data_IF_074286017598
#
_entry.id   IF_074286017598
#
_cell.length_a   1.000
_cell.length_b   1.000
_cell.length_c   1.000
_cell.angle_alpha   90.00
_cell.angle_beta   90.00
_cell.angle_gamma   90.00
#
_symmetry.space_group_name_H-M   'P 1'
#
loop_
_entity.id
_entity.type
_entity.pdbx_description
1 polymer ?
#
# COMPACT_ATOMS: atom_id res chain seq x y z
N UNK A 1 -3.12 70.93 10.00
CA UNK A 1 -4.18 70.52 10.30
C UNK A 1 -3.18 69.09 11.04
N UNK A 2 -3.43 69.06 12.43
CA UNK A 2 -2.90 68.19 13.08
C UNK A 2 -4.04 66.62 13.24
N UNK A 3 -3.41 65.34 13.39
CA UNK A 3 -4.01 64.36 13.36
C UNK A 3 -3.06 63.36 14.61
N UNK A 4 -3.93 63.28 15.34
CA UNK A 4 -3.35 62.92 16.99
C UNK A 4 -2.91 61.13 16.54
N UNK A 5 -1.76 60.59 17.24
CA UNK A 5 -1.38 59.43 16.73
C UNK A 5 -2.14 58.91 18.52
N UNK A 6 -3.01 58.30 19.20
CA UNK A 6 -2.79 57.45 20.17
C UNK A 6 -2.14 55.95 19.78
N UNK A 7 -1.60 55.27 20.54
CA UNK A 7 -0.90 54.30 20.81
C UNK A 7 -1.33 53.45 22.06
N UNK A 8 -2.42 52.40 21.41
CA UNK A 8 -2.86 51.66 22.36
C UNK A 8 -1.73 50.34 22.41
N UNK A 9 -1.25 49.98 24.46
CA UNK A 9 -0.53 49.19 24.39
C UNK A 9 -1.23 47.85 24.45
N UNK A 10 -1.29 46.95 24.02
CA UNK A 10 -1.86 45.76 23.88
C UNK A 10 -1.08 44.82 24.27
N UNK A 11 -1.57 44.29 25.42
CA UNK A 11 -1.23 43.25 26.25
C UNK A 11 -0.84 41.83 25.51
N UNK A 12 0.11 41.27 25.14
CA UNK A 12 0.00 39.72 24.64
C UNK A 12 0.49 38.91 25.45
N UNK A 13 -1.20 38.36 25.28
CA UNK A 13 -1.60 37.13 26.31
C UNK A 13 -1.18 35.56 25.68
N UNK A 14 -0.40 35.16 25.75
CA UNK A 14 0.43 33.75 25.54
C UNK A 14 -0.53 32.86 25.69
N UNK A 15 -1.30 32.70 24.23
CA UNK A 15 -2.11 31.26 24.59
C UNK A 15 -1.71 30.08 23.98
N UNK A 16 -1.53 29.60 24.91
CA UNK A 16 -0.98 28.49 24.95
C UNK A 16 -1.38 27.25 24.10
N UNK A 17 -1.44 27.08 23.28
CA UNK A 17 -1.58 26.13 21.91
C UNK A 17 -1.47 24.66 22.71
N UNK A 18 -2.57 24.50 22.97
CA UNK A 18 -2.72 23.06 23.15
C UNK A 18 -3.07 22.45 22.04
N UNK A 19 -2.04 21.30 21.81
CA UNK A 19 -1.77 20.78 20.62
C UNK A 19 -3.03 19.35 20.80
N UNK A 20 -4.09 20.10 19.84
CA UNK A 20 -5.07 18.80 19.75
C UNK A 20 -4.41 17.52 19.23
N UNK A 21 -4.16 16.72 20.05
CA UNK A 21 -4.36 15.05 19.81
C UNK A 21 -4.84 14.99 18.36
N UNK A 22 -5.13 13.76 17.59
CA UNK A 22 -5.05 13.73 15.91
C UNK A 22 -6.44 12.92 16.86
N UNK A 23 -7.65 13.28 16.34
CA UNK A 23 -9.15 12.84 17.06
C UNK A 23 -8.96 11.53 15.76
N UNK A 24 -8.52 9.74 17.06
CA UNK A 24 -8.70 9.04 16.19
C UNK A 24 -10.25 8.58 15.72
N UNK A 25 -10.18 8.15 14.17
CA UNK A 25 -11.86 8.40 14.27
C UNK A 25 -12.26 7.07 15.28
N UNK A 26 -13.79 7.24 15.48
CA UNK A 26 -14.36 6.08 16.41
C UNK A 26 -14.08 4.63 15.55
N UNK A 27 -13.83 3.83 16.27
CA UNK A 27 -13.16 2.25 15.90
C UNK A 27 -15.06 2.03 15.40
N UNK A 28 -15.20 0.98 14.24
CA UNK A 28 -15.93 0.46 13.62
C UNK A 28 -17.11 -0.13 14.57
N UNK A 29 -18.82 0.26 14.53
CA UNK A 29 -19.67 -1.02 15.57
C UNK A 29 -19.18 -2.10 15.46
N UNK A 30 -19.41 -2.34 16.68
CA UNK A 30 -18.33 -3.95 17.15
C UNK A 30 -17.54 -4.14 17.50
N UNK A 31 -16.54 -3.22 17.18
CA UNK A 31 -15.13 -3.29 17.30
C UNK A 31 -14.44 -2.30 18.84
N UNK A 32 -13.79 -3.38 19.38
CA UNK A 32 -13.17 -2.62 20.47
C UNK A 32 -11.69 -3.01 19.86
N UNK A 33 -10.94 -1.77 20.62
CA UNK A 33 -9.12 -1.33 20.85
C UNK A 33 -9.00 -2.91 21.51
N UNK A 34 -7.99 -3.43 21.11
CA UNK A 34 -7.52 -4.39 21.84
C UNK A 34 -5.73 -4.42 22.09
N UNK A 35 -5.04 -3.89 21.29
CA UNK A 35 -3.96 -3.43 21.55
C UNK A 35 -3.39 -1.97 20.40
N UNK A 36 -2.30 -1.30 21.02
CA UNK A 36 -1.87 -0.03 20.66
C UNK A 36 0.16 -0.44 20.36
N UNK A 37 0.35 -0.04 19.43
CA UNK A 37 1.53 -0.08 19.05
C UNK A 37 2.21 1.75 18.78
N UNK A 38 3.58 1.99 18.29
CA UNK A 38 3.77 3.15 17.32
C UNK A 38 2.54 3.50 16.39
N UNK A 39 2.79 2.39 15.22
CA UNK A 39 2.18 2.98 14.45
C UNK A 39 0.56 2.29 14.11
N UNK A 40 0.41 0.97 14.70
CA UNK A 40 -0.86 0.72 14.93
C UNK A 40 -1.85 0.56 15.99
N UNK A 41 -3.31 1.06 15.70
CA UNK A 41 -4.19 0.37 16.61
C UNK A 41 -4.82 -0.69 16.04
N UNK A 42 -4.79 -1.79 16.70
CA UNK A 42 -5.62 -3.36 16.60
C UNK A 42 -6.91 -3.31 16.81
N UNK A 43 -7.93 -3.31 16.46
CA UNK A 43 -8.96 -3.85 16.52
C UNK A 43 -9.45 -5.05 16.91
N UNK A 44 -10.83 -5.99 17.16
CA UNK A 44 -11.54 -6.86 17.20
C UNK A 44 -12.52 -6.63 17.69
N UNK A 45 -13.74 -8.13 17.16
CA UNK A 45 -15.03 -8.09 17.82
C UNK A 45 -15.05 -8.98 19.00
N UNK A 46 -13.98 -10.21 19.26
CA UNK A 46 -14.03 -10.70 19.85
C UNK A 46 -12.38 -10.72 20.61
N UNK A 47 -12.27 -11.75 21.70
CA UNK A 47 -11.02 -12.10 21.96
C UNK A 47 -10.03 -12.46 21.29
N UNK A 48 -10.07 -12.58 20.07
CA UNK A 48 -8.56 -12.71 19.49
C UNK A 48 -7.32 -12.68 19.95
N UNK A 49 -6.53 -13.58 19.95
CA UNK A 49 -4.95 -13.28 20.27
C UNK A 49 -4.19 -13.13 18.80
N UNK A 50 -3.53 -12.06 18.85
CA UNK A 50 -2.68 -11.70 17.81
C UNK A 50 -1.55 -10.67 18.11
N UNK A 51 -0.01 -11.72 17.26
CA UNK A 51 0.78 -10.76 17.45
C UNK A 51 1.15 -9.35 16.89
N UNK A 52 0.82 -8.12 18.11
CA UNK A 52 1.20 -6.99 17.92
C UNK A 52 2.58 -6.82 17.14
N UNK A 53 4.13 -7.90 17.28
CA UNK A 53 5.18 -7.19 16.94
C UNK A 53 4.86 -7.15 15.69
N UNK A 54 4.70 -8.20 14.68
CA UNK A 54 5.22 -8.50 13.49
C UNK A 54 4.90 -7.92 12.35
N UNK A 55 3.19 -6.96 12.92
CA UNK A 55 3.14 -5.85 11.89
C UNK A 55 4.14 -4.61 11.91
N UNK A 56 4.65 -4.10 12.99
CA UNK A 56 5.45 -3.10 13.09
C UNK A 56 6.80 -3.56 12.43
N UNK A 57 7.60 -5.23 12.64
CA UNK A 57 8.68 -5.51 11.99
C UNK A 57 8.88 -5.37 10.36
N UNK A 58 7.44 -6.38 9.88
CA UNK A 58 7.01 -6.25 8.60
C UNK A 58 7.06 -4.44 8.20
N UNK A 59 6.70 -3.49 9.12
CA UNK A 59 5.97 -2.04 8.32
C UNK A 59 7.79 -1.64 8.31
N UNK A 60 8.49 -1.70 9.60
CA UNK A 60 10.14 -1.56 9.27
C UNK A 60 11.14 -2.24 8.05
N UNK A 61 10.62 -3.23 8.21
CA UNK A 61 11.23 -3.90 6.08
C UNK A 61 11.19 -2.98 5.12
N UNK A 62 9.56 -2.27 4.99
CA UNK A 62 9.00 -2.02 4.36
C UNK A 62 9.19 -0.63 3.79
N UNK A 63 9.44 -0.14 4.92
CA UNK A 63 9.79 1.46 4.96
C UNK A 63 11.45 1.31 4.64
N UNK A 64 12.16 0.37 5.18
CA UNK A 64 13.44 0.55 4.73
C UNK A 64 14.03 0.10 3.47
N UNK A 65 13.33 -0.56 2.80
CA UNK A 65 12.99 -1.03 1.95
C UNK A 65 12.52 -0.52 0.10
N UNK A 66 11.39 0.49 0.68
CA UNK A 66 11.16 1.88 0.14
C UNK A 66 11.48 3.42 -0.20
N UNK A 67 12.96 3.16 1.20
CA UNK A 67 13.38 4.54 1.41
C UNK A 67 11.79 5.66 1.42
N UNK A 68 10.98 4.69 2.25
CA UNK A 68 9.73 5.94 3.01
C UNK A 68 9.60 5.22 4.14
N UNK A 69 9.15 6.55 5.22
CA UNK A 69 8.28 6.34 6.04
C UNK A 69 6.99 6.34 6.56
N UNK A 70 5.96 5.48 7.06
CA UNK A 70 4.69 5.88 7.29
C UNK A 70 4.54 6.93 7.74
N UNK A 71 3.57 7.91 7.42
CA UNK A 71 3.58 9.04 7.77
C UNK A 71 1.76 9.44 8.91
N UNK A 72 1.25 8.27 8.74
CA UNK A 72 0.15 8.19 9.45
C UNK A 72 0.44 6.96 10.17
N UNK A 73 -0.68 6.91 11.46
CA UNK A 73 -1.00 5.94 12.44
C UNK A 73 -2.21 5.17 11.26
N UNK A 74 -1.95 3.54 11.77
CA UNK A 74 -3.26 2.58 10.94
C UNK A 74 -3.87 1.93 11.65
N UNK A 75 -5.30 1.72 11.54
CA UNK A 75 -6.40 1.23 11.79
C UNK A 75 -6.07 0.18 11.32
N UNK A 76 -5.93 -1.39 12.51
CA UNK A 76 -5.76 -2.38 12.05
C UNK A 76 -6.91 -3.58 12.49
N UNK A 77 -7.95 -3.34 11.57
CA UNK A 77 -9.46 -4.14 12.17
C UNK A 77 -9.07 -6.13 11.67
N UNK A 78 -9.24 -6.15 13.11
CA UNK A 78 -9.42 -8.22 12.84
C UNK A 78 -10.58 -9.04 12.67
N UNK A 79 -10.83 -9.89 11.96
CA UNK A 79 -12.00 -10.15 11.45
C UNK A 79 -11.79 -11.89 11.82
N UNK A 80 -12.72 -12.68 12.12
CA UNK A 80 -12.62 -13.97 12.23
C UNK A 80 -12.78 -14.61 10.89
N UNK A 81 -13.34 -14.08 9.93
CA UNK A 81 -13.30 -14.78 8.59
C UNK A 81 -13.50 -13.84 7.45
N UNK A 82 -13.38 -14.04 6.61
CA UNK A 82 -13.55 -13.25 5.09
C UNK A 82 -14.92 -12.94 4.94
N UNK A 83 -15.71 -13.54 4.91
CA UNK A 83 -17.31 -13.01 5.10
C UNK A 83 -17.75 -11.90 6.21
N UNK A 84 -17.08 -12.03 6.74
CA UNK A 84 -16.80 -10.29 7.95
C UNK A 84 -16.24 -9.10 7.65
N UNK A 85 -15.63 -9.50 6.71
CA UNK A 85 -15.10 -8.44 6.22
C UNK A 85 -15.66 -8.07 4.85
N UNK A 86 -16.37 -8.92 4.00
CA UNK A 86 -17.56 -8.51 3.09
C UNK A 86 -18.50 -7.97 3.76
N UNK A 87 -18.97 -8.41 4.59
CA UNK A 87 -20.32 -7.68 5.65
C UNK A 87 -19.74 -6.43 6.02
N UNK A 88 -18.69 -5.66 6.16
CA UNK A 88 -18.52 -4.67 6.76
C UNK A 88 -17.54 -3.72 5.75
N UNK A 89 -17.47 -4.12 5.00
CA UNK A 89 -16.19 -3.42 3.41
C UNK A 89 -17.02 -3.53 1.94
N UNK A 90 -17.73 -4.39 2.27
CA UNK A 90 -18.78 -4.70 0.72
C UNK A 90 -17.78 -5.58 -0.53
N UNK A 91 -16.40 -6.02 0.24
CA UNK A 91 -15.30 -7.03 -0.44
C UNK A 91 -14.91 -8.02 0.49
N UNK A 92 -15.32 -9.11 -0.48
CA UNK A 92 -14.69 -10.62 -0.20
C UNK A 92 -13.31 -10.66 -0.34
N UNK A 93 -12.62 -10.69 0.87
CA UNK A 93 -10.83 -10.77 0.76
C UNK A 93 -10.30 -11.33 2.46
N UNK A 94 -9.11 -12.36 2.47
CA UNK A 94 -9.23 -12.61 3.29
C UNK A 94 -8.20 -11.38 3.96
N UNK A 95 -7.75 -10.13 3.47
CA UNK A 95 -6.55 -8.91 3.90
C UNK A 95 -7.29 -7.70 2.93
N UNK A 96 -7.54 -6.52 2.89
CA UNK A 96 -7.94 -5.77 2.28
C UNK A 96 -7.25 -4.18 3.39
N UNK A 97 -6.67 -3.42 2.28
CA UNK A 97 -6.17 -2.02 2.56
C UNK A 97 -7.33 -0.77 2.17
N UNK A 98 -7.70 0.48 3.12
CA UNK A 98 -7.85 1.04 2.66
C UNK A 98 -7.25 2.45 2.87
N UNK A 99 -5.86 3.19 1.86
CA UNK A 99 -4.95 3.95 2.31
C UNK A 99 -5.50 4.52 2.61
N UNK A 100 -6.26 5.66 2.03
CA UNK A 100 -6.75 7.08 2.48
C UNK A 100 -7.77 7.04 3.24
N UNK A 101 -7.83 5.82 3.93
CA UNK A 101 -8.21 5.50 5.67
C UNK A 101 -7.42 5.30 6.30
N UNK A 102 -6.41 5.04 6.11
CA UNK A 102 -5.57 4.67 7.16
C UNK A 102 -5.60 3.17 7.79
N UNK A 103 -6.14 2.40 6.74
CA UNK A 103 -7.19 1.26 7.49
C UNK A 103 -7.08 -0.42 6.80
N UNK A 104 -6.85 -1.05 7.65
CA UNK A 104 -6.09 -2.06 7.39
C UNK A 104 -7.18 -3.52 7.95
N UNK A 105 -7.67 -3.86 6.93
CA UNK A 105 -8.85 -5.17 7.44
C UNK A 105 -8.43 -6.59 7.07
N UNK A 106 -8.47 -7.88 8.08
CA UNK A 106 -7.86 -8.66 7.64
C UNK A 106 -8.37 -10.19 8.98
N UNK A 107 -8.14 -11.05 8.38
CA UNK A 107 -8.66 -12.33 8.93
C UNK A 107 -7.33 -12.88 10.49
N UNK A 108 -5.91 -12.09 9.85
CA UNK A 108 -5.12 -12.15 10.32
C UNK A 108 -4.27 -11.21 10.79
N UNK A 109 -3.57 -11.09 12.13
CA UNK A 109 -2.50 -10.22 12.66
C UNK A 109 -1.07 -10.05 11.92
N UNK A 110 -1.10 -10.45 10.60
CA UNK A 110 0.06 -10.53 10.22
C UNK A 110 0.19 -10.48 8.71
N UNK A 111 -0.46 -9.88 7.72
CA UNK A 111 -0.96 -9.94 6.43
C UNK A 111 0.24 -8.71 5.91
N UNK A 112 1.26 -9.32 5.94
CA UNK A 112 2.76 -9.03 4.91
C UNK A 112 2.09 -8.07 3.99
N UNK A 113 1.20 -8.27 3.33
CA UNK A 113 0.95 -8.20 2.25
C UNK A 113 0.17 -6.41 2.22
N UNK A 114 -1.03 -6.62 3.17
CA UNK A 114 -1.74 -5.09 3.43
C UNK A 114 -0.63 -4.25 3.74
N UNK A 115 0.65 -4.52 4.68
CA UNK A 115 1.48 -3.77 5.13
C UNK A 115 2.37 -2.94 4.23
N UNK A 116 2.61 -3.90 3.06
CA UNK A 116 2.70 -3.19 2.06
C UNK A 116 2.36 -1.80 1.08
N UNK A 117 0.89 -1.79 1.27
CA UNK A 117 0.28 -1.21 0.73
C UNK A 117 -0.28 0.11 1.21
N UNK A 118 0.33 0.21 2.42
CA UNK A 118 0.17 1.55 3.25
C UNK A 118 1.25 2.08 3.36
N UNK A 119 2.12 1.66 3.03
CA UNK A 119 4.11 2.79 2.74
C UNK A 119 3.44 2.48 1.03
N UNK A 120 3.63 2.14 0.19
CA UNK A 120 3.19 2.26 -1.16
C UNK A 120 2.23 3.10 -1.79
N UNK A 121 1.43 3.45 -1.26
CA UNK A 121 -0.04 4.22 -1.26
C UNK A 121 1.10 5.92 -1.41
N UNK A 122 1.92 5.84 -0.03
CA UNK A 122 2.19 6.95 0.20
C UNK A 122 3.31 7.60 -0.36
N UNK A 123 3.93 6.78 -1.22
CA UNK A 123 5.24 6.92 -2.36
C UNK A 123 4.06 7.61 -3.74
N UNK A 124 2.88 6.73 -3.91
CA UNK A 124 2.49 7.26 -5.26
C UNK A 124 1.95 6.24 -5.95
N UNK A 125 0.89 6.15 -6.95
CA UNK A 125 0.11 5.51 -7.66
C UNK A 125 0.05 5.04 -8.72
N UNK A 126 0.98 4.27 -9.59
CA UNK A 126 1.24 3.66 -10.55
C UNK A 126 -0.33 3.00 -11.20
N UNK A 127 -0.92 2.95 -10.59
CA UNK A 127 -2.53 1.77 -10.72
C UNK A 127 -2.27 0.30 -10.27
N UNK A 128 -3.38 -0.19 -10.41
CA UNK A 128 -3.50 -1.64 -9.61
C UNK A 128 -2.82 -2.10 -9.44
N UNK A 129 -2.62 -2.81 -11.12
CA UNK A 129 -1.05 -3.73 -11.34
C UNK A 129 0.11 -3.52 -10.55
N UNK A 130 0.41 -2.41 -10.35
CA UNK A 130 1.91 -2.27 -9.75
C UNK A 130 1.69 -2.31 -8.18
N UNK A 131 0.90 -1.72 -7.47
CA UNK A 131 0.74 -1.66 -6.50
C UNK A 131 0.33 -3.33 -5.88
N UNK A 132 -0.53 -4.05 -6.38
CA UNK A 132 -0.21 -5.38 -5.86
C UNK A 132 0.75 -6.36 -6.56
N UNK A 133 1.54 -5.60 -7.82
CA UNK A 133 2.69 -6.58 -7.81
C UNK A 133 3.34 -6.20 -6.82
N UNK A 134 3.78 -4.65 -6.26
CA UNK A 134 4.92 -4.71 -5.21
C UNK A 134 3.99 -4.98 -3.67
N UNK A 135 3.33 -5.08 -3.56
CA UNK A 135 2.83 -5.73 -2.17
C UNK A 135 3.07 -7.70 -2.79
N UNK A 136 2.91 -7.78 -3.97
CA UNK A 136 3.22 -9.66 -4.24
C UNK A 136 4.84 -10.03 -4.26
N UNK A 137 5.61 -8.88 -4.78
CA UNK A 137 7.36 -9.18 -4.75
C UNK A 137 7.56 -8.77 -3.07
N UNK A 138 7.01 -8.34 -2.46
CA UNK A 138 7.74 -7.68 -0.92
C UNK A 138 6.75 -8.29 -0.08
N UNK A 139 5.77 -8.09 0.54
CA UNK A 139 4.64 -8.75 1.15
C UNK A 139 4.93 -10.38 1.53
N UNK A 140 4.52 -10.91 0.17
CA UNK A 140 4.39 -12.21 -0.28
C UNK A 140 5.72 -12.85 -0.90
N UNK A 141 6.59 -12.12 -0.59
CA UNK A 141 8.03 -12.93 -1.22
C UNK A 141 8.19 -13.29 -2.25
N UNK A 142 7.34 -12.95 -2.96
CA UNK A 142 7.21 -13.05 -4.72
C UNK A 142 6.41 -14.79 -5.20
N UNK A 143 5.75 -15.05 -3.85
CA UNK A 143 4.62 -16.11 -4.22
C UNK A 143 2.94 -15.64 -4.15
N UNK A 144 2.36 -16.22 -4.87
CA UNK A 144 1.26 -16.01 -4.23
C UNK A 144 0.15 -17.59 -4.53
N UNK A 145 -0.27 -17.51 -3.69
CA UNK A 145 -1.45 -18.27 -3.10
C UNK A 145 -0.46 -19.85 -3.07
N UNK A 146 0.92 -19.39 -2.32
CA UNK A 146 1.81 -20.80 -2.28
C UNK A 146 2.27 -21.15 -3.42
N UNK A 147 2.46 -20.78 -4.48
CA UNK A 147 2.73 -21.05 -6.17
C UNK A 147 4.11 -19.78 -6.00
N UNK A 148 4.85 -19.77 -6.76
CA UNK A 148 5.86 -18.48 -7.32
C UNK A 148 5.46 -18.10 -8.41
N UNK A 149 5.77 -16.71 -8.32
CA UNK A 149 4.73 -15.93 -9.39
C UNK A 149 5.23 -16.02 -10.69
N UNK A 150 6.68 -16.54 -10.92
CA UNK A 150 7.12 -16.42 -12.22
C UNK A 150 6.74 -18.03 -12.86
N UNK A 151 6.00 -19.27 -12.31
CA UNK A 151 5.91 -20.23 -12.67
C UNK A 151 4.22 -19.62 -13.22
N UNK A 152 3.31 -19.41 -12.69
CA UNK A 152 1.91 -18.75 -12.81
C UNK A 152 2.18 -17.56 -14.35
N UNK A 153 2.75 -16.73 -14.40
CA UNK A 153 3.35 -15.63 -15.21
C UNK A 153 3.85 -16.76 -16.87
N UNK A 154 4.64 -17.39 -16.66
CA UNK A 154 5.31 -18.22 -17.40
C UNK A 154 3.86 -19.08 -18.46
N UNK A 155 3.24 -19.22 -17.65
CA UNK A 155 1.61 -19.53 -18.48
C UNK A 155 0.84 -18.48 -18.79
N UNK A 156 0.56 -17.65 -18.32
CA UNK A 156 -0.42 -16.43 -18.59
C UNK A 156 0.55 -15.41 -20.37
N UNK A 157 1.72 -14.95 -19.53
CA UNK A 157 2.15 -13.92 -20.21
C UNK A 157 2.48 -13.79 -21.84
N UNK A 158 2.91 -15.35 -22.31
CA UNK A 158 3.23 -15.41 -23.05
C UNK A 158 2.22 -15.07 -24.61
N UNK A 159 2.49 -14.54 -25.87
CA UNK A 159 1.85 -14.03 -26.55
C UNK A 159 1.28 -12.94 -26.39
N UNK A 160 0.88 -12.13 -25.11
CA UNK A 160 0.64 -11.16 -24.94
C UNK A 160 1.08 -9.66 -24.26
N UNK A 161 1.01 -8.70 -24.82
CA UNK A 161 1.33 -7.46 -24.03
C UNK A 161 1.32 -7.05 -23.11
N UNK A 162 2.45 -6.53 -22.35
CA UNK A 162 2.25 -5.78 -20.95
C UNK A 162 1.56 -4.80 -20.90
N UNK A 163 0.94 -3.94 -21.66
CA UNK A 163 -0.26 -3.15 -21.55
C UNK A 163 -1.40 -4.03 -21.53
N UNK A 164 -1.62 -5.15 -22.39
CA UNK A 164 -2.53 -5.48 -22.38
C UNK A 164 -3.23 -6.59 -20.94
N UNK A 165 -2.26 -7.07 -20.01
CA UNK A 165 -2.24 -7.05 -18.59
C UNK A 165 -2.37 -6.37 -18.23
N UNK A 166 -2.31 -5.35 -17.88
CA UNK A 166 -2.33 -4.06 -16.96
C UNK A 166 -4.09 -3.84 -17.33
N UNK A 167 -4.02 -3.57 -18.58
CA UNK A 167 -5.49 -2.81 -19.15
C UNK A 167 -6.85 -3.93 -18.73
N UNK A 168 -6.16 -5.22 -18.59
CA UNK A 168 -7.32 -6.43 -17.85
C UNK A 168 -6.96 -6.65 -16.69
N UNK A 169 -6.17 -5.93 -15.78
CA UNK A 169 -5.73 -6.62 -14.56
C UNK A 169 -7.04 -6.62 -13.64
N UNK A 170 -8.24 -5.48 -13.53
CA UNK A 170 -9.40 -5.79 -12.82
C UNK A 170 -10.08 -6.22 -12.53
N UNK A 171 -10.31 -7.02 -14.53
CA UNK A 171 -11.10 -8.70 -14.59
C UNK A 171 -10.88 -9.63 -14.88
N UNK A 172 -9.01 -9.29 -14.26
CA UNK A 172 -8.51 -11.04 -14.73
C UNK A 172 -8.86 -11.72 -13.37
N UNK A 173 -8.68 -12.97 -13.44
CA UNK A 173 -8.78 -13.91 -12.41
C UNK A 173 -7.48 -13.60 -11.14
N UNK A 174 -7.75 -13.12 -10.06
CA UNK A 174 -7.43 -12.50 -8.75
C UNK A 174 -5.87 -13.73 -9.06
N UNK A 175 -6.29 -15.33 -8.81
CA UNK A 175 -4.91 -15.71 -8.97
C UNK A 175 -3.87 -15.59 -10.07
N UNK A 176 -4.73 -15.37 -11.32
CA UNK A 176 -3.47 -14.95 -12.36
C UNK A 176 -2.50 -13.57 -12.33
N UNK A 177 -3.56 -12.65 -12.29
CA UNK A 177 -3.76 -11.02 -12.08
C UNK A 177 -2.23 -10.57 -11.05
N UNK A 178 -2.97 -11.23 -9.95
CA UNK A 178 -1.35 -11.22 -9.02
C UNK A 178 -0.50 -11.74 -9.14
N UNK A 179 -0.39 -12.72 -9.59
CA UNK A 179 0.82 -13.70 -9.68
C UNK A 179 1.53 -13.24 -10.80
N UNK A 180 0.98 -12.69 -12.02
CA UNK A 180 1.74 -11.53 -13.08
C UNK A 180 2.11 -10.44 -12.49
N UNK A 181 1.57 -9.70 -12.05
CA UNK A 181 1.91 -8.67 -11.45
C UNK A 181 3.06 -8.22 -10.62
N UNK A 182 3.00 -9.62 -9.74
CA UNK A 182 4.15 -9.66 -8.60
C UNK A 182 5.13 -10.30 -9.24
N UNK A 183 5.33 -11.31 -10.34
CA UNK A 183 6.17 -11.66 -11.28
C UNK A 183 7.05 -10.44 -12.00
N UNK A 184 6.25 -9.38 -12.85
CA UNK A 184 6.58 -8.31 -13.22
C UNK A 184 7.42 -7.51 -12.74
N UNK A 185 7.18 -6.86 -11.41
CA UNK A 185 7.36 -5.86 -10.44
C UNK A 185 8.57 -6.75 -9.42
N UNK A 186 8.76 -8.33 -9.49
CA UNK A 186 10.05 -8.71 -9.08
C UNK A 186 11.02 -8.76 -10.39
N UNK A 187 10.41 -8.69 -11.13
CA UNK A 187 11.71 -8.72 -12.63
C UNK A 187 12.01 -6.99 -12.64
N UNK A 188 11.39 -6.25 -12.21
CA UNK A 188 11.70 -4.81 -12.28
C UNK A 188 12.69 -4.81 -10.98
N UNK A 189 12.59 -4.69 -9.93
CA UNK A 189 13.11 -4.75 -8.60
C UNK A 189 14.73 -5.37 -8.87
N UNK A 190 14.78 -6.82 -9.46
CA UNK A 190 15.78 -7.82 -9.73
C UNK A 190 16.60 -6.92 -11.23
N UNK A 191 16.42 -6.02 -11.94
CA UNK A 191 16.68 -5.72 -13.27
C UNK A 191 17.07 -4.12 -12.89
N UNK A 192 16.45 -2.92 -11.96
CA UNK A 192 16.95 -1.98 -11.48
C UNK A 192 17.51 -1.95 -10.48
N UNK A 193 16.76 -2.57 -9.36
CA UNK A 193 16.74 -2.64 -7.70
C UNK A 193 15.75 -1.47 -7.21
N UNK A 194 15.25 -1.65 -5.81
CA UNK A 194 14.02 -1.07 -5.54
C UNK A 194 14.12 0.18 -5.65
N UNK A 195 15.32 0.93 -5.11
CA UNK A 195 15.52 2.17 -4.93
C UNK A 195 14.94 3.09 -6.55
N UNK A 196 14.99 2.37 -7.60
CA UNK A 196 14.49 2.62 -8.93
C UNK A 196 13.18 2.22 -8.92
N UNK A 197 12.45 1.59 -8.05
CA UNK A 197 11.25 1.41 -8.34
C UNK A 197 10.22 2.01 -7.47
N UNK A 198 10.85 2.53 -6.45
CA UNK A 198 10.39 3.39 -5.35
C UNK A 198 10.19 4.96 -6.18
N UNK A 199 11.28 5.23 -7.01
CA UNK A 199 11.30 6.32 -7.57
C UNK A 199 10.29 6.62 -8.50
N UNK A 200 9.74 5.67 -9.12
CA UNK A 200 8.79 5.32 -10.17
C UNK A 200 6.92 5.38 -9.36
N UNK A 201 7.30 4.64 -8.49
CA UNK A 201 6.17 4.85 -7.83
C UNK A 201 6.00 6.91 -7.48
N UNK A 202 7.06 7.38 -6.47
CA UNK A 202 7.02 8.72 -6.66
C UNK A 202 6.46 9.74 -7.83
N UNK A 203 6.62 9.11 -9.18
CA UNK A 203 6.56 9.78 -10.09
C UNK A 203 5.35 9.90 -10.84
N UNK A 204 4.18 8.51 -10.11
CA UNK A 204 3.15 8.14 -10.85
C UNK A 204 1.92 8.82 -9.74
N UNK A 205 1.33 9.78 -10.26
CA UNK A 205 -0.17 10.65 -9.58
C UNK A 205 -1.60 9.98 -10.31
N UNK A 206 -1.41 8.50 -10.71
CA UNK A 206 -2.59 7.84 -10.93
C UNK A 206 -2.23 7.49 -12.26
N UNK A 207 -2.94 6.22 -13.21
CA UNK A 207 -2.53 5.57 -14.31
C UNK A 207 -2.53 6.53 -15.19
N UNK A 208 -3.04 7.44 -15.39
CA UNK A 208 -2.59 8.62 -16.74
C UNK A 208 -0.94 8.81 -17.10
N UNK A 209 -0.16 8.55 -15.61
CA UNK A 209 0.97 9.29 -15.88
C UNK A 209 1.90 8.26 -15.42
N UNK A 210 1.54 7.13 -15.67
CA UNK A 210 2.22 5.42 -15.42
C UNK A 210 3.31 5.64 -16.87
N UNK A 211 2.59 5.38 -17.58
CA UNK A 211 3.61 4.95 -19.14
C UNK A 211 4.82 6.04 -19.23
N UNK A 212 4.48 7.42 -19.42
CA UNK A 212 5.49 8.54 -19.06
C UNK A 212 6.35 8.24 -18.10
N UNK A 213 5.66 8.02 -16.76
CA UNK A 213 6.81 8.11 -15.76
C UNK A 213 7.78 6.56 -15.84
N UNK A 214 7.37 5.39 -16.23
CA UNK A 214 7.79 4.15 -16.29
C UNK A 214 8.80 4.70 -17.18
N UNK A 215 8.87 5.35 -18.54
CA UNK A 215 9.61 5.79 -19.44
C UNK A 215 10.90 6.56 -19.27
N UNK A 216 10.31 7.52 -18.45
CA UNK A 216 11.52 8.49 -17.93
C UNK A 216 12.41 7.93 -17.35
N UNK A 217 11.86 7.20 -15.97
CA UNK A 217 12.60 6.30 -14.84
C UNK A 217 13.42 4.77 -15.39
N UNK A 218 12.74 4.01 -15.98
CA UNK A 218 13.66 3.26 -16.47
C UNK A 218 14.32 2.56 -17.85
N UNK A 219 14.01 4.34 -18.29
CA UNK A 219 14.54 4.81 -19.62
C UNK A 219 14.57 3.71 -20.72
N UNK A 220 13.32 3.05 -20.77
CA UNK A 220 12.69 1.98 -21.49
C UNK A 220 11.06 1.79 -21.64
N UNK A 221 10.18 1.67 -22.50
CA UNK A 221 8.69 1.64 -22.84
C UNK A 221 8.33 0.50 -21.81
N UNK A 222 7.03 0.54 -21.63
CA UNK A 222 6.36 -0.93 -21.19
C UNK A 222 6.25 -1.94 -21.89
N UNK A 223 6.41 -1.76 -22.90
CA UNK A 223 6.41 -2.66 -24.34
C UNK A 223 7.69 -3.65 -24.28
N UNK A 224 8.24 -2.36 -24.39
CA UNK A 224 9.98 -3.10 -24.38
C UNK A 224 10.55 -3.99 -22.75
N UNK A 225 10.14 -3.10 -22.24
CA UNK A 225 10.19 -3.99 -20.66
C UNK A 225 9.52 -5.18 -20.55
N UNK A 226 8.21 -5.16 -21.20
CA UNK A 226 7.33 -6.20 -20.90
C UNK A 226 8.00 -7.45 -21.89
N UNK A 227 8.62 -7.28 -22.85
CA UNK A 227 9.15 -8.70 -23.85
C UNK A 227 10.28 -8.98 -22.98
N UNK A 228 11.15 -8.28 -22.48
CA UNK A 228 12.21 -8.65 -21.80
C UNK A 228 11.97 -9.61 -20.49
N UNK A 229 11.04 -8.92 -19.48
CA UNK A 229 10.36 -9.65 -18.61
C UNK A 229 9.96 -11.26 -19.14
N UNK A 230 9.22 -11.35 -19.92
CA UNK A 230 8.53 -12.29 -20.90
C UNK A 230 10.11 -13.39 -21.18
N UNK A 231 10.92 -13.10 -21.78
CA UNK A 231 11.74 -13.49 -22.09
C UNK A 231 12.84 -14.14 -21.22
N UNK A 232 12.52 -13.57 -19.97
CA UNK A 232 13.37 -13.61 -18.84
C UNK A 232 12.43 -15.07 -17.45
N UNK A 233 11.30 -15.19 -18.39
CA UNK A 233 10.71 -16.27 -17.73
C UNK A 233 10.64 -17.94 -17.79
#
# INVERSE_FOLDING_TARGET
MECWLKRAVGTVGLLGLLGTAPAFAAPLAGFALRAETHNFSFFSRGDARFDVRRPEEQLARVEAALGHRLSAHVDYYIYDRAEDIAATTGRYAGGLTFPELGQIHSTSSSQDHEIVHVVAYQLGNPGPFFQEGLAVALGDHGRWQGQPVDRVARKVAPGQTLEALIARFDVADPKEGYAVAGSFVSFLIKSHGLPQVSHFFRACHGERTTSAAFAAIFGETLEVAGAKWVRSL
#
